data_IF_062602994936
#
_entry.id   IF_062602994936
#
_cell.length_a   1.000
_cell.length_b   1.000
_cell.length_c   1.000
_cell.angle_alpha   90.00
_cell.angle_beta   90.00
_cell.angle_gamma   90.00
#
_symmetry.space_group_name_H-M   'P 1'
#
loop_
_entity.id
_entity.type
_entity.pdbx_description
1 polymer ?
#
# COMPACT_ATOMS: atom_id res chain seq x y z
N UNK A 1 11.69 14.31 -18.11
CA UNK A 1 10.31 13.57 -17.89
C UNK A 1 10.33 12.17 -18.48
N UNK A 2 10.96 11.74 -19.54
CA UNK A 2 11.29 10.41 -19.85
C UNK A 2 10.85 9.73 -18.57
N UNK A 3 12.21 9.43 -17.77
CA UNK A 3 12.77 8.91 -16.88
C UNK A 3 11.64 8.66 -15.75
N UNK A 4 10.83 9.32 -15.52
CA UNK A 4 9.55 9.18 -14.66
C UNK A 4 8.24 8.65 -15.13
N UNK A 5 8.35 8.71 -16.65
CA UNK A 5 7.33 7.26 -17.16
C UNK A 5 7.99 6.22 -17.07
N UNK A 6 8.83 6.14 -17.11
CA UNK A 6 9.64 4.62 -17.22
C UNK A 6 10.09 4.33 -16.15
N UNK A 7 10.38 4.71 -14.74
CA UNK A 7 10.24 4.55 -13.90
C UNK A 7 8.73 4.06 -13.13
N UNK A 8 7.70 4.79 -13.31
CA UNK A 8 6.45 3.95 -13.26
C UNK A 8 5.84 2.88 -13.52
N UNK A 9 6.38 2.85 -15.14
CA UNK A 9 6.13 1.39 -15.93
C UNK A 9 6.98 0.43 -15.46
N UNK A 10 8.20 0.60 -14.80
CA UNK A 10 8.58 -0.65 -14.09
C UNK A 10 8.25 -0.94 -12.82
N UNK A 11 7.80 0.29 -11.84
CA UNK A 11 7.16 -0.21 -10.39
C UNK A 11 5.69 -0.86 -11.26
N UNK A 12 5.07 -0.41 -11.61
CA UNK A 12 3.65 -1.12 -12.32
C UNK A 12 4.53 -2.96 -13.13
N UNK A 13 5.18 -2.89 -13.48
CA UNK A 13 5.67 -4.23 -14.00
C UNK A 13 5.86 -5.30 -13.37
N UNK A 14 6.25 -4.70 -11.53
CA UNK A 14 6.77 -5.61 -10.43
C UNK A 14 5.26 -6.44 -10.43
N UNK A 15 5.28 -8.09 -9.95
CA UNK A 15 4.67 -8.70 -9.52
C UNK A 15 3.37 -8.28 -8.82
N UNK A 16 4.02 -7.67 -7.40
CA UNK A 16 3.19 -6.92 -6.52
C UNK A 16 2.05 -5.84 -6.77
N UNK A 17 2.13 -5.10 -7.93
CA UNK A 17 1.52 -4.45 -8.69
C UNK A 17 0.46 -4.94 -9.65
N UNK A 18 0.93 -6.44 -10.17
CA UNK A 18 -0.52 -7.03 -11.05
C UNK A 18 -1.63 -6.58 -10.32
N UNK A 19 -2.23 -6.53 -9.26
CA UNK A 19 -3.60 -6.26 -9.24
C UNK A 19 -3.89 -5.47 -9.36
N UNK A 20 -3.47 -4.59 -10.26
CA UNK A 20 -3.88 -2.87 -10.83
C UNK A 20 -4.44 -3.52 -12.04
N UNK A 21 -4.11 -4.63 -13.00
CA UNK A 21 -4.76 -5.37 -13.75
C UNK A 21 -6.27 -5.66 -13.59
N UNK A 22 -6.71 -6.15 -12.51
CA UNK A 22 -7.84 -6.48 -12.15
C UNK A 22 -8.71 -5.02 -11.79
N UNK A 23 -8.38 -3.92 -11.81
CA UNK A 23 -8.87 -2.77 -11.30
C UNK A 23 -9.49 -2.42 -13.07
N UNK A 24 -9.11 -2.63 -14.20
CA UNK A 24 -9.21 -2.06 -15.57
C UNK A 24 -10.91 -2.81 -15.78
N UNK A 25 -11.29 -4.09 -15.51
CA UNK A 25 -12.45 -4.31 -15.72
C UNK A 25 -13.76 -3.54 -14.97
N UNK A 26 -13.35 -2.90 -14.43
CA UNK A 26 -14.35 -1.84 -12.99
C UNK A 26 -14.42 -0.42 -13.61
N UNK A 27 -15.07 0.17 -14.63
CA UNK A 27 -15.44 1.29 -14.77
C UNK A 27 -15.27 2.55 -13.79
N UNK A 28 -15.66 1.78 -12.40
CA UNK A 28 -16.24 3.39 -11.53
C UNK A 28 -14.65 2.91 -10.54
N UNK A 29 -13.89 2.54 -11.02
CA UNK A 29 -12.40 2.58 -10.06
C UNK A 29 -10.82 2.90 -11.16
N UNK A 30 -11.10 3.85 -11.61
CA UNK A 30 -9.88 4.37 -11.86
C UNK A 30 -9.00 5.12 -11.02
N UNK A 31 -7.19 4.63 -11.02
CA UNK A 31 -6.43 4.93 -10.13
C UNK A 31 -5.76 6.24 -10.86
N UNK A 32 -5.61 7.24 -9.50
CA UNK A 32 -4.59 8.23 -9.45
C UNK A 32 -3.94 8.23 -9.34
N UNK A 33 -2.96 8.30 -9.71
CA UNK A 33 -1.20 8.36 -9.80
C UNK A 33 -0.87 9.59 -9.30
N UNK A 34 -1.36 10.77 -9.62
CA UNK A 34 -1.07 12.05 -8.59
C UNK A 34 -1.40 12.05 -7.28
N UNK A 35 -2.14 11.67 -7.14
CA UNK A 35 -2.93 11.59 -5.28
C UNK A 35 -2.52 10.60 -5.11
N UNK A 36 -2.15 9.08 -5.68
CA UNK A 36 -0.88 7.92 -4.73
C UNK A 36 0.35 8.76 -4.48
N UNK A 37 0.80 9.59 -5.08
CA UNK A 37 2.40 10.15 -4.92
C UNK A 37 1.76 10.96 -3.85
N UNK A 38 1.03 12.13 -4.10
CA UNK A 38 1.08 13.41 -3.07
C UNK A 38 0.91 12.23 -1.77
N UNK A 39 -0.19 11.50 -1.88
CA UNK A 39 -0.62 10.99 -0.48
C UNK A 39 0.47 10.18 -0.05
N UNK A 40 1.10 9.64 -0.61
CA UNK A 40 2.71 9.01 0.23
C UNK A 40 3.56 9.88 0.68
N UNK A 41 3.63 11.08 0.12
CA UNK A 41 4.55 12.03 0.57
C UNK A 41 3.52 13.29 2.01
N UNK A 42 2.70 12.76 2.10
CA UNK A 42 1.70 13.78 2.70
C UNK A 42 2.22 13.50 3.92
N UNK A 43 2.36 14.52 4.81
CA UNK A 43 2.94 14.69 6.23
C UNK A 43 2.05 15.29 6.65
N UNK A 44 1.11 15.48 7.83
CA UNK A 44 0.42 16.34 8.75
C UNK A 44 1.41 17.62 9.44
N UNK A 45 0.95 18.65 8.93
CA UNK A 45 1.30 20.16 9.37
C UNK A 45 0.62 19.80 10.17
N UNK A 46 1.26 19.75 11.78
CA UNK A 46 0.63 20.28 13.16
C UNK A 46 -0.34 18.84 14.03
N UNK A 47 0.79 18.36 14.59
CA UNK A 47 0.45 18.40 15.77
C UNK A 47 1.93 18.31 16.72
N UNK A 48 1.85 19.31 17.71
CA UNK A 48 3.10 19.51 18.71
C UNK A 48 3.46 18.45 19.72
N UNK A 49 2.81 16.88 19.61
CA UNK A 49 2.74 16.00 20.41
C UNK A 49 3.38 14.90 19.01
N UNK A 50 3.53 15.06 17.48
CA UNK A 50 4.11 14.20 17.22
C UNK A 50 5.41 13.90 17.08
N UNK A 51 6.09 13.49 17.91
CA UNK A 51 7.44 13.02 18.21
C UNK A 51 7.77 12.24 16.40
N UNK A 52 9.12 13.23 16.43
CA UNK A 52 9.45 12.46 15.19
C UNK A 52 9.97 11.41 14.70
N UNK A 53 9.99 10.53 15.81
CA UNK A 53 9.90 8.98 15.81
C UNK A 53 8.03 8.39 15.18
N UNK A 54 7.29 9.28 15.44
CA UNK A 54 6.40 8.73 15.75
C UNK A 54 5.72 9.05 13.72
N UNK A 55 6.15 9.88 13.41
CA UNK A 55 5.95 10.22 12.00
C UNK A 55 6.99 9.68 11.04
N UNK A 56 7.75 9.25 11.66
CA UNK A 56 8.91 8.29 10.41
C UNK A 56 8.61 7.06 11.03
N UNK A 57 7.97 6.43 11.83
CA UNK A 57 6.96 4.55 11.66
C UNK A 57 5.66 4.82 11.03
N UNK A 58 4.71 6.26 10.66
CA UNK A 58 3.59 6.20 10.02
C UNK A 58 4.27 6.42 8.95
N UNK A 59 5.16 7.19 8.19
CA UNK A 59 5.63 7.08 7.28
C UNK A 59 6.00 5.29 6.68
N UNK A 60 6.90 4.92 7.53
CA UNK A 60 7.02 3.72 7.40
C UNK A 60 6.47 2.24 6.89
N UNK A 61 5.31 2.91 7.61
CA UNK A 61 4.12 1.77 7.73
C UNK A 61 3.41 1.85 6.15
N UNK A 62 3.17 3.13 5.75
CA UNK A 62 2.46 3.36 4.90
C UNK A 62 2.93 3.25 3.41
N UNK A 63 4.21 3.60 3.67
CA UNK A 63 5.01 2.94 2.34
C UNK A 63 5.02 1.22 1.95
N UNK A 64 5.24 0.51 3.35
CA UNK A 64 5.29 -0.46 3.61
C UNK A 64 3.90 -1.54 2.98
N UNK A 65 2.79 -0.98 3.69
CA UNK A 65 1.59 -1.34 3.26
C UNK A 65 1.33 -0.84 1.58
N UNK A 66 1.56 -0.14 0.82
CA UNK A 66 1.78 0.17 -0.43
C UNK A 66 2.55 -0.58 -1.67
N UNK A 67 3.91 -0.81 -1.29
CA UNK A 67 4.69 -2.09 -1.62
C UNK A 67 4.53 -3.36 -1.29
N UNK A 68 3.26 -3.64 -0.60
CA UNK A 68 2.68 -4.82 -0.06
C UNK A 68 4.65 -5.24 0.42
N UNK A 69 5.27 -4.61 1.50
CA UNK A 69 6.29 -5.35 1.91
C UNK A 69 6.34 -5.38 3.66
N UNK A 70 5.20 -5.21 4.42
CA UNK A 70 4.41 -5.23 5.94
C UNK A 70 5.54 -7.08 6.56
N UNK A 71 6.03 -6.90 7.09
CA UNK A 71 6.54 -8.08 7.73
C UNK A 71 5.19 -9.23 8.07
N UNK A 72 4.40 -9.41 7.75
CA UNK A 72 3.33 -10.81 6.92
C UNK A 72 4.16 -12.04 7.29
N UNK A 73 3.30 -13.14 7.97
CA UNK A 73 3.87 -14.39 8.15
C UNK A 73 4.23 -15.21 7.11
N UNK A 74 3.83 -15.09 5.74
CA UNK A 74 4.48 -15.30 4.56
C UNK A 74 5.28 -14.86 4.23
N UNK A 75 5.67 -13.81 3.83
CA UNK A 75 6.67 -13.02 3.80
C UNK A 75 7.91 -13.54 4.75
N UNK A 76 7.82 -14.03 6.09
CA UNK A 76 8.78 -14.00 7.37
C UNK A 76 8.79 -15.77 6.73
N UNK A 77 8.31 -16.56 6.15
CA UNK A 77 8.42 -17.81 6.32
C UNK A 77 9.53 -17.81 5.57
N UNK A 78 9.58 -17.18 4.02
CA UNK A 78 10.47 -17.31 2.81
C UNK A 78 11.62 -16.77 3.32
N UNK A 79 12.01 -15.64 4.39
CA UNK A 79 13.17 -14.68 4.55
C UNK A 79 13.39 -15.60 5.53
N UNK A 80 13.10 -16.02 6.42
CA UNK A 80 13.98 -17.00 7.50
C UNK A 80 12.80 -17.88 8.07
N UNK A 81 12.95 -18.83 7.28
CA UNK A 81 12.13 -20.29 7.38
C UNK A 81 12.76 -21.07 8.64
N UNK A 82 13.82 -20.55 8.98
CA UNK A 82 14.74 -21.34 10.17
C UNK A 82 14.21 -20.69 11.58
N UNK A 83 13.40 -19.92 11.46
CA UNK A 83 12.41 -19.01 12.59
C UNK A 83 11.18 -19.26 12.44
N UNK A 84 10.27 -19.34 10.68
CA UNK A 84 9.45 -19.38 10.84
C UNK A 84 8.56 -20.36 10.02
N UNK A 85 7.97 -21.47 10.53
CA UNK A 85 7.66 -22.68 10.18
C UNK A 85 6.55 -22.23 8.92
N UNK A 86 6.52 -23.21 7.98
CA UNK A 86 5.40 -23.20 6.86
C UNK A 86 4.46 -23.31 7.45
N UNK A 87 3.94 -24.34 8.52
CA UNK A 87 2.57 -24.82 9.19
C UNK A 87 1.83 -23.30 9.99
N UNK A 88 2.88 -22.44 10.02
CA UNK A 88 2.24 -20.92 10.75
C UNK A 88 1.15 -20.34 10.15
N UNK A 89 -0.02 -20.50 10.63
CA UNK A 89 -1.09 -19.82 10.83
C UNK A 89 -0.88 -18.24 11.14
N UNK A 90 -1.90 -17.50 10.92
CA UNK A 90 -2.30 -16.37 11.43
C UNK A 90 -2.25 -16.25 12.62
N UNK A 91 -1.42 -15.38 13.66
CA UNK A 91 -1.77 -15.14 15.39
C UNK A 91 -3.37 -14.48 15.91
N UNK A 92 -3.41 -14.37 15.40
CA UNK A 92 -5.00 -13.99 15.45
C UNK A 92 -6.20 -14.77 15.80
N UNK A 93 -6.65 -15.31 14.10
CA UNK A 93 -7.19 -16.56 14.07
C UNK A 93 -7.19 -17.86 13.98
N UNK A 94 -5.96 -18.24 14.35
CA UNK A 94 -5.32 -19.56 14.00
C UNK A 94 -5.61 -20.42 12.88
N UNK A 95 -6.38 -19.92 11.87
CA UNK A 95 -6.95 -20.61 10.94
C UNK A 95 -6.61 -20.38 9.64
N UNK A 96 -5.94 -19.37 8.90
CA UNK A 96 -5.44 -19.31 7.72
C UNK A 96 -4.10 -18.56 7.56
N UNK A 97 -3.73 -19.05 6.66
CA UNK A 97 -1.86 -18.28 6.06
C UNK A 97 -1.99 -16.56 6.59
N UNK A 98 -0.89 -15.95 6.83
CA UNK A 98 -1.08 -14.23 7.14
C UNK A 98 -0.60 -13.45 5.92
N UNK A 99 -1.36 -13.34 4.96
CA UNK A 99 -0.57 -12.23 3.52
C UNK A 99 -1.39 -11.41 3.96
N UNK A 100 -1.59 -10.28 2.98
CA UNK A 100 -2.35 -8.87 2.98
C UNK A 100 -3.29 -9.19 3.26
N UNK A 101 -3.92 -9.73 1.95
CA UNK A 101 -5.40 -10.05 2.24
C UNK A 101 -6.32 -10.83 3.00
N UNK A 102 -5.18 -11.53 3.78
CA UNK A 102 -5.85 -12.42 4.96
C UNK A 102 -5.74 -10.89 6.30
N UNK A 103 -4.68 -10.04 6.22
CA UNK A 103 -4.67 -9.29 7.41
C UNK A 103 -5.70 -8.30 7.03
N UNK A 104 -6.29 -7.99 5.85
CA UNK A 104 -7.27 -7.06 5.73
C UNK A 104 -8.82 -7.86 6.35
N UNK A 105 -8.84 -9.32 5.89
CA UNK A 105 -10.35 -10.07 5.72
C UNK A 105 -10.40 -10.78 6.78
N UNK A 106 -9.31 -10.98 7.62
CA UNK A 106 -9.01 -11.65 9.58
C UNK A 106 -10.89 -11.76 10.42
N UNK A 107 -10.99 -13.14 10.45
CA UNK A 107 -12.52 -12.73 11.28
C UNK A 107 -12.35 -11.93 12.18
N UNK A 108 -11.09 -12.11 13.25
CA UNK A 108 -11.28 -11.81 14.57
C UNK A 108 -10.64 -9.73 14.57
N UNK A 109 -10.92 -9.70 13.22
CA UNK A 109 -10.26 -7.63 12.48
C UNK A 109 -11.16 -7.31 11.73
N UNK A 110 -12.25 -8.49 11.40
CA UNK A 110 -12.77 -7.84 10.34
C UNK A 110 -13.93 -6.76 10.56
N UNK A 111 -14.26 -6.77 12.01
CA UNK A 111 -14.97 -5.63 12.67
C UNK A 111 -14.85 -4.11 13.06
N UNK A 112 -13.66 -4.56 13.16
CA UNK A 112 -12.35 -3.39 13.20
C UNK A 112 -12.45 -2.62 11.97
N UNK A 113 -12.11 -3.74 11.32
CA UNK A 113 -11.90 -3.09 9.61
C UNK A 113 -13.04 -2.19 9.16
N UNK A 114 -14.00 -2.61 8.81
CA UNK A 114 -15.32 -2.34 8.43
C UNK A 114 -15.53 -0.88 9.01
N UNK A 115 -15.49 -1.05 10.54
CA UNK A 115 -15.61 0.40 11.25
C UNK A 115 -14.18 1.48 11.17
N UNK A 116 -13.33 0.64 10.66
CA UNK A 116 -11.73 1.96 10.10
C UNK A 116 -12.88 2.14 8.33
N UNK A 117 -12.88 1.59 7.73
CA UNK A 117 -13.36 1.79 6.42
C UNK A 117 -14.48 2.81 6.60
N UNK A 118 -15.77 2.69 7.33
CA UNK A 118 -16.81 3.51 7.54
C UNK A 118 -16.69 4.92 7.88
N UNK A 119 -15.13 4.96 8.71
CA UNK A 119 -14.84 6.32 9.63
C UNK A 119 -14.59 7.25 8.31
N UNK A 120 -13.42 6.08 7.21
CA UNK A 120 -12.94 6.70 6.11
C UNK A 120 -14.69 7.10 5.17
N UNK A 121 -14.65 7.04 4.51
CA UNK A 121 -16.12 7.40 4.14
C UNK A 121 -17.05 8.44 4.48
N UNK A 122 -17.30 7.77 6.01
CA UNK A 122 -17.85 9.09 6.30
C UNK A 122 -17.53 10.57 6.93
N UNK A 123 -15.73 10.87 6.98
CA UNK A 123 -14.79 12.04 6.82
C UNK A 123 -14.94 12.47 5.04
N UNK A 124 -14.98 11.34 4.08
CA UNK A 124 -15.31 12.10 2.60
C UNK A 124 -16.22 12.69 3.05
N UNK A 125 -17.65 12.16 2.98
CA UNK A 125 -19.14 12.80 3.06
C UNK A 125 -18.91 13.78 3.91
N UNK A 126 -18.36 14.33 5.02
CA UNK A 126 -18.37 15.20 5.89
C UNK A 126 -18.09 16.61 5.04
N UNK A 127 -16.62 16.10 4.26
CA UNK A 127 -15.79 17.39 3.40
C UNK A 127 -16.43 17.66 2.17
N UNK A 128 -17.40 16.61 1.38
CA UNK A 128 -18.27 17.17 0.39
C UNK A 128 -19.27 17.38 0.50
N UNK A 129 -19.81 17.56 1.87
CA UNK A 129 -21.44 18.30 2.36
C UNK A 129 -20.43 19.85 2.46
N UNK A 130 -19.94 19.89 3.49
CA UNK A 130 -18.88 21.20 3.82
C UNK A 130 -18.96 22.31 2.30
N UNK A 131 -18.08 21.51 1.86
CA UNK A 131 -17.71 21.70 0.04
C UNK A 131 -18.96 22.52 -0.95
N UNK A 132 -20.33 21.37 -0.49
CA UNK A 132 -21.17 21.78 -1.69
C UNK A 132 -21.68 22.99 -0.21
N UNK A 133 -22.35 22.89 0.55
CA UNK A 133 -22.33 24.15 1.20
C UNK A 133 -21.88 25.48 0.98
N UNK A 134 -20.28 25.55 1.16
CA UNK A 134 -19.83 26.56 0.91
C UNK A 134 -20.06 26.83 -1.29
N UNK A 135 -20.05 26.05 -1.72
CA UNK A 135 -20.31 26.03 -2.88
C UNK A 135 -21.82 26.26 -3.67
N UNK A 136 -22.54 26.36 -2.91
CA UNK A 136 -24.41 26.87 -2.93
C UNK A 136 -24.95 25.59 -3.37
N UNK A 137 -24.22 24.10 -3.85
CA UNK A 137 -24.54 22.96 -4.50
C UNK A 137 -25.50 22.57 -3.49
N UNK A 138 -26.11 21.38 -4.29
CA UNK A 138 -26.43 20.48 -3.52
C UNK A 138 -25.87 19.11 -2.92
N UNK A 139 -24.89 18.29 -2.22
CA UNK A 139 -24.05 17.48 -2.25
C UNK A 139 -24.54 16.18 -2.72
N UNK A 140 -26.05 16.25 -2.47
CA UNK A 140 -26.59 14.95 -2.58
C UNK A 140 -26.11 13.58 -3.45
N UNK A 141 -26.10 14.11 -5.12
CA UNK A 141 -25.50 13.55 -6.10
C UNK A 141 -24.15 13.01 -5.90
N UNK A 142 -23.35 13.87 -5.81
CA UNK A 142 -22.17 13.47 -5.37
C UNK A 142 -21.85 12.59 -4.02
N UNK A 143 -22.40 12.70 -2.83
CA UNK A 143 -22.62 11.40 -2.05
C UNK A 143 -22.82 10.01 -2.45
N UNK A 144 -23.95 10.06 -3.30
CA UNK A 144 -24.16 9.23 -4.22
C UNK A 144 -23.47 8.78 -5.11
N UNK A 145 -22.97 9.44 -5.54
CA UNK A 145 -21.75 8.97 -6.42
C UNK A 145 -20.75 7.59 -5.66
N UNK A 146 -19.77 8.83 -4.77
CA UNK A 146 -19.20 8.28 -3.95
C UNK A 146 -19.84 6.99 -3.45
N UNK A 147 -20.66 6.88 -2.47
CA UNK A 147 -20.95 5.55 -2.19
C UNK A 147 -21.26 4.54 -2.93
N UNK A 148 -21.76 4.53 -3.91
CA UNK A 148 -21.83 3.33 -4.82
C UNK A 148 -19.95 2.91 -5.71
N UNK A 149 -19.67 3.53 -4.67
CA UNK A 149 -18.23 3.10 -5.06
C UNK A 149 -17.77 1.80 -4.93
N UNK A 150 -17.26 0.66 -5.72
CA UNK A 150 -17.11 -0.94 -5.41
C UNK A 150 -15.98 -0.71 -4.18
N UNK A 151 -14.79 0.22 -3.84
CA UNK A 151 -13.89 0.42 -3.15
C UNK A 151 -14.70 -0.05 -2.01
N UNK A 152 -16.11 0.60 -1.33
CA UNK A 152 -16.18 0.07 0.08
C UNK A 152 -16.47 -1.20 0.32
N UNK A 153 -16.64 -2.15 -0.39
CA UNK A 153 -16.91 -3.45 -0.07
C UNK A 153 -16.19 -4.18 0.26
N UNK A 154 -15.57 -4.82 1.36
CA UNK A 154 -14.25 -5.65 1.67
C UNK A 154 -14.62 -7.04 1.39
N UNK A 155 -13.93 -7.52 0.25
CA UNK A 155 -14.45 -9.21 -0.04
C UNK A 155 -12.74 -9.84 -0.61
N UNK A 156 -12.67 -11.27 -0.83
CA UNK A 156 -11.51 -11.40 -1.19
C UNK A 156 -11.66 -11.23 -2.62
N UNK A 157 -12.60 -10.86 -3.67
CA UNK A 157 -12.87 -11.17 -5.31
C UNK A 157 -12.90 -9.88 -5.54
N UNK A 158 -13.38 -8.69 -4.59
CA UNK A 158 -13.24 -7.18 -4.78
C UNK A 158 -11.68 -6.56 -4.64
N UNK A 159 -10.96 -6.23 -5.87
CA UNK A 159 -9.78 -6.26 -5.92
C UNK A 159 -9.84 -4.16 -5.72
N UNK A 160 -10.70 -3.31 -6.11
CA UNK A 160 -10.97 -2.03 -5.96
C UNK A 160 -11.25 -2.13 -3.97
N UNK A 161 -11.38 -2.09 -2.91
CA UNK A 161 -11.22 -2.47 -1.58
C UNK A 161 -9.81 -2.72 -1.18
N UNK A 162 -9.52 -3.24 -1.67
CA UNK A 162 -7.75 -3.97 -1.49
C UNK A 162 -6.70 -2.97 -2.21
N UNK A 163 -7.25 -2.19 -3.04
CA UNK A 163 -6.24 -1.14 -3.78
C UNK A 163 -6.83 -0.05 -2.82
N UNK A 164 -7.86 0.43 -2.24
CA UNK A 164 -8.36 1.86 -1.47
C UNK A 164 -7.20 1.56 -0.12
N UNK A 165 -6.88 -0.09 0.08
CA UNK A 165 -6.68 -0.22 1.83
C UNK A 165 -4.77 -0.28 1.28
N UNK A 166 -4.17 -0.18 0.33
CA UNK A 166 -2.79 -0.54 -0.39
C UNK A 166 -2.47 1.01 -0.42
N UNK A 167 -3.62 1.73 -0.66
CA UNK A 167 -3.31 3.67 -0.88
C UNK A 167 -3.44 3.92 -2.17
N UNK A 168 -3.91 3.06 -3.26
CA UNK A 168 -4.28 3.21 -4.78
C UNK A 168 -5.47 3.92 -4.76
N UNK A 169 -5.45 5.18 -4.85
CA UNK A 169 -6.64 5.68 -4.85
C UNK A 169 -7.39 6.20 -5.72
N UNK A 170 -9.15 6.35 -6.20
CA UNK A 170 -8.99 6.53 -6.75
C UNK A 170 -9.66 8.16 -7.93
N UNK A 171 -9.13 8.18 -8.86
CA UNK A 171 -9.70 10.04 -9.56
C UNK A 171 -10.84 10.37 -9.23
N UNK A 172 -12.01 9.37 -8.86
CA UNK A 172 -13.58 9.94 -8.40
C UNK A 172 -13.10 10.65 -6.99
N UNK A 173 -12.71 10.35 -6.33
CA UNK A 173 -12.03 10.83 -4.96
C UNK A 173 -11.48 12.40 -4.91
N UNK A 174 -11.43 13.12 -6.44
CA UNK A 174 -10.68 14.23 -6.52
C UNK A 174 -11.67 15.06 -7.22
N UNK A 175 -12.10 14.35 -8.73
CA UNK A 175 -13.40 14.38 -9.50
C UNK A 175 -14.71 15.05 -8.63
N UNK A 176 -15.00 14.47 -7.76
CA UNK A 176 -15.91 14.64 -6.88
C UNK A 176 -15.74 16.49 -5.65
N UNK A 177 -14.94 16.77 -5.96
CA UNK A 177 -14.43 18.29 -5.56
C UNK A 177 -14.54 19.08 -6.07
N UNK A 178 -13.86 18.72 -7.54
CA UNK A 178 -14.21 19.79 -8.77
C UNK A 178 -14.81 19.97 -9.57
N UNK A 179 -16.20 19.13 -9.65
CA UNK A 179 -17.27 19.57 -10.13
C UNK A 179 -17.67 20.47 -8.84
N UNK A 180 -17.55 20.73 -7.53
CA UNK A 180 -17.57 21.55 -6.35
C UNK A 180 -16.70 22.89 -6.31
N UNK A 181 -16.37 23.12 -7.78
CA UNK A 181 -15.53 24.05 -8.26
C UNK A 181 -14.10 24.29 -7.44
N UNK A 182 -13.71 23.06 -6.56
CA UNK A 182 -12.75 22.76 -5.84
C UNK A 182 -11.84 22.85 -6.74
N UNK A 183 -10.27 23.42 -6.66
CA UNK A 183 -8.82 23.53 -6.87
C UNK A 183 -8.53 21.86 -6.93
N UNK A 184 -8.13 21.13 -8.06
CA UNK A 184 -7.69 20.07 -7.74
C UNK A 184 -6.38 19.86 -6.71
N UNK A 185 -5.45 20.51 -6.68
CA UNK A 185 -4.06 21.03 -5.57
C UNK A 185 -4.80 20.99 -4.10
N UNK A 186 -5.70 21.69 -3.76
CA UNK A 186 -6.87 21.51 -2.34
C UNK A 186 -7.53 20.50 -2.04
N UNK A 187 -8.07 19.85 -3.18
CA UNK A 187 -8.76 18.25 -3.25
C UNK A 187 -7.82 17.16 -2.71
N UNK A 188 -6.75 17.74 -3.12
CA UNK A 188 -5.30 16.28 -2.87
C UNK A 188 -5.02 16.54 -1.45
N UNK A 189 -5.02 17.77 -1.13
CA UNK A 189 -4.51 18.15 0.40
C UNK A 189 -5.56 17.34 1.41
N UNK A 190 -6.66 17.53 0.75
CA UNK A 190 -8.35 17.10 1.72
C UNK A 190 -8.31 15.21 1.53
N UNK A 191 -7.94 15.13 0.74
CA UNK A 191 -8.08 13.83 0.60
C UNK A 191 -6.76 13.10 1.09
N UNK A 192 -5.77 13.31 0.98
CA UNK A 192 -4.58 13.12 1.50
C UNK A 192 -4.38 12.88 2.77
N UNK A 193 -5.09 13.88 3.63
CA UNK A 193 -5.28 13.98 5.07
C UNK A 193 -6.56 13.06 5.49
N UNK A 194 -7.30 13.04 4.85
CA UNK A 194 -8.24 11.27 5.40
C UNK A 194 -8.10 10.82 5.09
N UNK A 195 -6.85 10.06 3.90
CA UNK A 195 -6.40 9.04 3.73
C UNK A 195 -5.57 8.58 4.79
N UNK A 196 -4.65 9.66 5.22
CA UNK A 196 -3.40 9.25 6.24
C UNK A 196 -4.17 8.98 7.66
N UNK A 197 -5.40 9.85 7.88
CA UNK A 197 -5.74 9.45 8.93
C UNK A 197 -6.41 8.34 9.07
N UNK A 198 -7.00 7.48 7.96
CA UNK A 198 -7.27 6.12 7.46
C UNK A 198 -6.34 5.38 8.23
N UNK A 199 -5.00 5.51 7.22
CA UNK A 199 -3.61 4.59 7.27
C UNK A 199 -3.34 5.14 9.01
N UNK A 200 -3.34 6.05 9.40
CA UNK A 200 -3.03 5.58 10.85
C UNK A 200 -3.86 5.01 12.19
N UNK A 201 -5.44 4.94 11.94
CA UNK A 201 -5.98 4.22 12.16
C UNK A 201 -5.97 3.06 12.38
N UNK A 202 -5.43 2.62 10.75
CA UNK A 202 -5.25 1.39 10.30
C UNK A 202 -3.89 0.70 11.26
N UNK A 203 -2.98 1.56 11.44
CA UNK A 203 -1.59 1.37 11.78
C UNK A 203 -2.00 0.80 13.62
N UNK A 204 -2.90 1.70 13.80
CA UNK A 204 -2.89 1.56 15.79
C UNK A 204 -3.88 0.75 16.14
N UNK A 205 -4.80 0.25 15.36
CA UNK A 205 -6.19 -0.48 15.93
C UNK A 205 -5.85 -2.18 14.54
N UNK A 206 -5.38 -2.13 13.90
CA UNK A 206 -5.14 -3.50 13.33
C UNK A 206 -3.70 -3.82 13.08
N UNK A 207 -2.62 -3.02 12.71
CA UNK A 207 -1.09 -3.13 12.74
C UNK A 207 -0.58 -3.50 14.26
N UNK A 208 -0.90 -2.70 14.99
CA UNK A 208 -0.03 -2.77 16.61
C UNK A 208 -0.46 -3.76 17.13
N UNK A 209 -1.84 -4.02 17.44
CA UNK A 209 -2.44 -5.69 17.78
C UNK A 209 -1.73 -6.98 17.38
N UNK A 210 -2.32 -7.18 16.15
CA UNK A 210 -1.43 -7.93 15.13
C UNK A 210 0.01 -8.11 15.15
N UNK A 211 1.07 -7.10 15.63
CA UNK A 211 2.26 -7.32 15.93
C UNK A 211 2.56 -7.29 17.22
N UNK A 212 1.71 -6.82 18.26
CA UNK A 212 1.62 -7.83 19.58
C UNK A 212 1.51 -8.94 19.70
N UNK A 213 0.62 -9.91 18.97
CA UNK A 213 -0.08 -11.23 19.38
C UNK A 213 1.01 -11.48 18.42
N UNK A 214 1.61 -11.49 17.36
CA UNK A 214 3.03 -12.39 16.69
C UNK A 214 4.41 -11.79 17.78
N UNK A 215 4.64 -10.90 18.50
CA UNK A 215 5.49 -11.12 19.57
C UNK A 215 5.46 -11.61 20.49
N UNK A 216 4.28 -12.03 21.00
CA UNK A 216 3.81 -12.88 22.29
C UNK A 216 3.96 -14.54 21.78
N UNK A 217 3.80 -14.62 20.66
CA UNK A 217 4.64 -15.95 20.03
C UNK A 217 5.63 -16.09 19.62
N UNK A 218 6.51 -15.24 19.15
CA UNK A 218 7.82 -15.00 19.26
C UNK A 218 8.71 -15.41 20.57
N UNK A 219 7.96 -14.85 20.96
CA UNK A 219 8.21 -15.01 22.74
C UNK A 219 8.09 -16.14 23.63
N UNK A 220 7.53 -16.84 22.91
CA UNK A 220 6.80 -18.11 23.79
C UNK A 220 7.70 -19.31 22.85
N UNK A 221 8.21 -19.15 21.76
CA UNK A 221 9.44 -19.93 20.89
C UNK A 221 10.48 -19.39 21.25
N UNK A 222 10.82 -18.65 21.89
CA UNK A 222 12.36 -18.30 22.28
C UNK A 222 12.74 -17.30 20.18
N UNK A 223 11.91 -17.08 20.16
CA UNK A 223 12.30 -16.17 18.65
C UNK A 223 12.95 -14.98 19.53
N UNK A 224 14.33 -14.51 19.42
CA UNK A 224 15.18 -13.30 19.87
C UNK A 224 14.85 -12.50 19.06
N UNK A 225 15.47 -11.22 18.99
CA UNK A 225 16.14 -10.03 18.85
C UNK A 225 17.08 -10.35 17.98
N UNK A 226 18.07 -10.99 18.73
CA UNK A 226 19.27 -11.68 17.60
C UNK A 226 19.47 -12.33 17.26
N UNK A 227 18.50 -13.99 16.91
CA UNK A 227 18.24 -14.76 16.01
C UNK A 227 17.23 -13.86 14.75
N UNK A 228 16.37 -12.76 15.12
CA UNK A 228 16.30 -12.22 13.87
C UNK A 228 16.82 -11.14 12.83
N UNK A 229 18.06 -11.00 13.96
CA UNK A 229 19.27 -9.89 12.89
C UNK A 229 20.34 -11.18 12.44
N UNK A 230 20.51 -11.87 13.20
CA UNK A 230 21.51 -13.13 12.60
C UNK A 230 21.36 -13.54 10.99
N UNK A 231 21.89 -14.11 10.04
CA UNK A 231 21.80 -14.43 8.87
C UNK A 231 21.41 -15.88 8.89
N UNK A 232 20.69 -16.21 8.00
CA UNK A 232 20.31 -17.67 8.13
C UNK A 232 21.60 -18.31 7.80
N UNK A 233 21.26 -19.36 8.76
CA UNK A 233 22.78 -20.45 8.76
C UNK A 233 22.43 -21.51 7.64
N UNK A 234 23.64 -21.25 6.69
CA UNK A 234 23.89 -22.02 5.96
C UNK A 234 23.51 -23.25 5.48
N UNK A 235 23.55 -23.63 6.31
CA UNK A 235 23.59 -25.37 6.60
C UNK A 235 22.05 -26.25 6.91
N UNK A 236 21.09 -25.28 6.38
CA UNK A 236 19.71 -25.55 6.31
C UNK A 236 19.38 -25.84 4.97
N UNK A 237 18.29 -26.89 4.90
CA UNK A 237 17.61 -27.61 3.47
C UNK A 237 17.07 -26.57 3.25
N UNK A 238 17.20 -26.05 1.71
CA UNK A 238 16.05 -24.83 1.16
C UNK A 238 14.79 -25.02 1.60
N UNK A 239 14.25 -24.23 2.18
CA UNK A 239 12.87 -24.30 2.12
C UNK A 239 11.85 -25.11 0.75
N UNK A 240 10.73 -26.26 1.36
CA UNK A 240 10.26 -26.49 0.11
C UNK A 240 9.02 -25.65 -0.33
N UNK A 241 8.95 -24.36 0.40
CA UNK A 241 7.95 -23.19 1.02
C UNK A 241 7.50 -22.56 -0.28
N UNK A 242 6.79 -23.16 -0.98
CA UNK A 242 6.38 -22.17 -2.83
C UNK A 242 5.28 -21.04 -2.10
N UNK A 243 5.94 -19.67 -2.28
CA UNK A 243 5.09 -18.33 -1.34
C UNK A 243 3.94 -18.94 -2.55
N UNK A 244 2.67 -18.46 -1.89
CA UNK A 244 1.07 -18.91 -2.46
C UNK A 244 1.20 -17.20 -2.65
N UNK A 245 1.34 -17.17 -3.83
CA UNK A 245 0.72 -15.60 -4.53
C UNK A 245 -1.14 -15.57 -3.85
N UNK A 246 -1.35 -14.49 -2.88
CA UNK A 246 -2.33 -13.68 -2.87
C UNK A 246 -3.18 -13.01 -3.74
N UNK A 247 -3.04 -13.84 -5.06
CA UNK A 247 -2.69 -13.08 -6.26
C UNK A 247 -3.51 -14.51 -6.69
N UNK A 248 -5.02 -14.42 -7.15
CA UNK A 248 -5.31 -15.73 -8.76
C UNK A 248 -4.69 -15.47 -9.46
N UNK A 249 -4.16 -16.34 -10.49
CA UNK A 249 -3.64 -15.84 -11.53
C UNK A 249 -4.47 -15.27 -12.36
N UNK A 250 -4.56 -13.77 -12.95
CA UNK A 250 -4.91 -13.37 -13.86
C UNK A 250 -5.44 -14.32 -14.73
N UNK A 251 -6.56 -15.02 -15.08
CA UNK A 251 -7.26 -15.98 -15.76
C UNK A 251 -7.49 -15.43 -17.49
N UNK A 252 -6.92 -14.33 -17.59
CA UNK A 252 -6.73 -13.73 -18.95
C UNK A 252 -5.51 -13.23 -19.47
N UNK A 253 -5.28 -13.88 -20.19
CA UNK A 253 -3.89 -14.11 -20.99
C UNK A 253 -3.68 -12.46 -21.62
N UNK A 254 -3.01 -12.13 -20.81
CA UNK A 254 -2.45 -10.88 -21.02
C UNK A 254 -1.55 -10.41 -22.29
N UNK A 255 -2.11 -10.38 -23.54
CA UNK A 255 -1.71 -10.14 -24.63
C UNK A 255 -1.30 -8.59 -24.78
N UNK A 256 -0.38 -8.63 -24.69
CA UNK A 256 0.41 -7.03 -24.66
C UNK A 256 -0.63 -6.13 -26.06
N UNK A 257 -0.87 -5.25 -25.61
CA UNK A 257 -1.52 -3.82 -26.59
C UNK A 257 -0.69 -2.91 -26.12
N UNK A 258 0.28 -2.82 -27.23
CA UNK A 258 1.53 -1.58 -27.15
C UNK A 258 0.87 -0.36 -26.54
N UNK A 259 -0.52 -0.37 -27.13
CA UNK A 259 -1.21 1.32 -27.13
C UNK A 259 -0.97 2.10 -26.02
N UNK A 260 -1.24 1.07 -24.74
CA UNK A 260 -1.03 2.13 -23.38
C UNK A 260 0.19 2.42 -22.27
N UNK A 261 0.71 1.87 -23.29
CA UNK A 261 2.12 2.44 -22.49
C UNK A 261 2.34 4.17 -23.13
N UNK A 262 1.80 4.27 -24.63
CA UNK A 262 1.79 5.46 -24.60
C UNK A 262 1.09 6.89 -23.90
N UNK A 263 -0.59 6.13 -23.63
CA UNK A 263 -1.37 6.91 -22.82
C UNK A 263 -0.68 7.47 -21.00
N UNK A 264 0.26 6.68 -20.43
CA UNK A 264 0.72 7.31 -19.25
C UNK A 264 1.76 7.95 -19.89
N UNK A 265 2.67 7.60 -21.01
CA UNK A 265 3.51 8.47 -21.32
C UNK A 265 3.10 9.96 -21.93
N UNK A 266 2.01 9.82 -22.54
CA UNK A 266 1.39 10.99 -22.88
C UNK A 266 0.66 11.98 -21.97
N UNK A 267 0.22 11.42 -20.60
CA UNK A 267 -0.29 12.61 -19.80
C UNK A 267 0.94 12.75 -18.95
N UNK A 268 2.42 12.28 -18.90
CA UNK A 268 3.26 13.04 -18.57
C UNK A 268 3.93 13.97 -19.42
N UNK A 269 3.81 13.81 -20.53
CA UNK A 269 4.72 14.72 -21.38
C UNK A 269 3.74 16.57 -21.19
N UNK A 270 2.79 16.58 -21.24
CA UNK A 270 1.91 17.32 -21.10
C UNK A 270 2.29 18.60 -19.89
N UNK A 271 2.95 18.54 -19.04
CA UNK A 271 3.55 19.27 -18.66
C UNK A 271 3.63 19.15 -16.52
N UNK A 272 4.46 18.93 -16.23
CA UNK A 272 4.00 18.41 -14.46
C UNK A 272 5.43 19.33 -14.27
N UNK A 273 5.20 20.30 -13.37
CA UNK A 273 6.21 21.53 -12.89
C UNK A 273 5.76 21.62 -11.30
N UNK A 274 6.01 20.81 -10.58
CA UNK A 274 6.46 21.37 -8.88
C UNK A 274 8.21 20.70 -8.57
N UNK A 275 8.69 21.52 -8.23
CA UNK A 275 10.49 21.15 -6.98
C UNK A 275 10.28 20.09 -6.84
N UNK A 276 11.65 19.53 -7.16
CA UNK A 276 11.80 17.98 -6.98
C UNK A 276 12.85 17.73 -5.91
N UNK A 277 13.06 18.96 -4.91
CA UNK A 277 14.41 19.45 -4.24
C UNK A 277 13.94 18.83 -2.32
N UNK A 278 14.15 17.41 -2.38
CA UNK A 278 14.60 16.58 -1.10
C UNK A 278 15.46 15.65 -1.24
N UNK A 279 16.59 15.97 -1.82
CA UNK A 279 17.71 14.60 -2.23
C UNK A 279 17.74 13.61 -0.88
N UNK A 280 16.63 13.01 0.14
CA UNK A 280 16.50 12.31 0.92
C UNK A 280 16.02 10.87 0.20
N UNK A 281 15.14 10.63 -0.56
CA UNK A 281 13.91 10.30 -1.30
C UNK A 281 14.65 9.21 -2.06
N UNK A 282 15.39 10.05 -3.33
CA UNK A 282 16.46 8.90 -4.16
C UNK A 282 17.57 8.43 -3.59
N UNK A 283 18.01 8.90 -2.76
CA UNK A 283 19.01 8.31 -1.72
C UNK A 283 18.50 6.87 -1.35
N UNK A 284 17.10 6.92 -0.78
CA UNK A 284 16.38 5.66 -0.05
C UNK A 284 16.03 4.78 -1.05
N UNK A 285 14.96 5.11 -2.14
CA UNK A 285 15.35 4.30 -3.21
C UNK A 285 15.97 3.52 -4.36
N UNK A 286 17.08 4.79 -4.31
CA UNK A 286 18.68 4.46 -5.03
C UNK A 286 19.65 3.35 -4.39
N UNK A 287 19.56 3.41 -2.91
CA UNK A 287 19.91 3.15 -1.94
C UNK A 287 19.27 1.52 -1.74
N UNK A 288 18.19 1.47 -1.58
CA UNK A 288 17.37 -0.02 -2.24
C UNK A 288 17.89 -1.14 -3.04
N UNK A 289 17.61 0.10 -4.48
CA UNK A 289 18.28 -1.03 -5.51
C UNK A 289 19.71 -0.89 -5.59
N UNK A 290 20.94 -0.37 -5.06
CA UNK A 290 21.87 -0.36 -5.08
C UNK A 290 22.79 -1.24 -4.05
N UNK A 291 21.95 -1.59 -2.57
CA UNK A 291 22.06 -2.39 -1.85
C UNK A 291 21.65 -4.07 -2.42
N UNK A 292 20.63 -3.75 -3.37
CA UNK A 292 20.09 -5.17 -3.75
C UNK A 292 21.19 -5.76 -4.88
N UNK A 293 22.11 -4.88 -5.96
CA UNK A 293 23.13 -5.04 -6.86
C UNK A 293 23.99 -4.84 -6.35
N UNK A 294 24.61 -4.79 -5.21
CA UNK A 294 25.82 -4.38 -4.64
C UNK A 294 26.24 -5.71 -4.00
N UNK A 295 25.08 -6.20 -3.36
CA UNK A 295 24.88 -7.45 -2.80
C UNK A 295 25.20 -8.54 -4.17
N UNK A 296 24.42 -8.68 -5.05
CA UNK A 296 24.45 -9.84 -6.23
C UNK A 296 25.90 -9.79 -6.69
N UNK A 297 26.96 -8.58 -6.62
CA UNK A 297 27.90 -8.80 -7.54
C UNK A 297 29.29 -8.86 -6.90
N UNK A 298 29.18 -9.02 -5.64
CA UNK A 298 30.64 -8.91 -4.64
C UNK A 298 30.72 -10.68 -4.34
N UNK A 299 29.36 -11.57 -4.19
CA UNK A 299 29.98 -13.15 -4.05
C UNK A 299 30.33 -13.81 -5.15
N UNK A 300 30.79 -13.31 -5.81
CA UNK A 300 31.16 -14.43 -7.33
C UNK A 300 32.66 -14.31 -7.49
N UNK A 301 33.90 -14.17 -6.46
CA UNK A 301 34.73 -13.88 -6.77
C UNK A 301 35.87 -14.62 -5.59
N UNK A 302 35.90 -15.91 -5.40
CA UNK A 302 36.85 -16.80 -5.55
C UNK A 302 38.42 -16.71 -5.32
N UNK A 303 39.25 -16.48 -4.93
CA UNK A 303 40.82 -17.31 -4.70
C UNK A 303 41.26 -17.17 -6.16
N UNK A 304 42.43 -16.31 -6.09
CA UNK A 304 43.53 -17.14 -6.98
C UNK A 304 44.37 -16.24 -6.66
N UNK A 305 45.60 -16.49 -6.25
CA UNK A 305 47.38 -16.35 -5.71
C UNK A 305 47.21 -15.40 -4.38
#
# INVERSE_FOLDING_TARGET
MEARATFLKDLLSLKRFQFVYCLFDKDDYVVDWELIWFTLNFSPTHDASFQASHAARHYTFKFKLFLDDLPLLEKLKVTRSDLYIDLLTCRSCCDRMEDLMHLILCSKRRSVMHQILQSYQNHLFSKLREAGELADQDPIPLLRKLSSLSCWTISSSNWSSYALIRGCLPAMFIDLFVDLSIPRPSAMKVVAAIHNNFIQKLRIRIWNPRTYDKSKWEDAMNITLNLKTTPQPSNLPATSYVPFSSLPPPTHLVTSRNSEVDWIKNSITQGWDVDFYSGRVIRYFVSIVASTLVGIYQGGRSREI
#
